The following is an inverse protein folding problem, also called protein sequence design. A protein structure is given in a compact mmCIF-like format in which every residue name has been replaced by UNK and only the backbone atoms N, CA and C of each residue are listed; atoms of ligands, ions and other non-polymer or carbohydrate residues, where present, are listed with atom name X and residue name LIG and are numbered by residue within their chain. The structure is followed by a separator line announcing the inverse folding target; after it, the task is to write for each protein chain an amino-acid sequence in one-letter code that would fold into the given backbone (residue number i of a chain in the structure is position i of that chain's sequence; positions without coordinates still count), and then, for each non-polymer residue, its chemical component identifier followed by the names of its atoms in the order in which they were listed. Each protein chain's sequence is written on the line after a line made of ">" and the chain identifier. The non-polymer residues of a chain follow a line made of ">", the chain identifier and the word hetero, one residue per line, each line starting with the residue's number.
data_IF_047683309086
#
_entry.id   IF_047683309086
#
_cell.length_a   1.000
_cell.length_b   1.000
_cell.length_c   1.000
_cell.angle_alpha   90.00
_cell.angle_beta   90.00
_cell.angle_gamma   90.00
#
_symmetry.space_group_name_H-M   'P 1'
#
loop_
_entity.id
_entity.type
_entity.pdbx_description
1 polymer ?
#
# COMPACT_ATOMS: atom_id res chain seq x y z
N UNK A 1 12.30 34.69 -1.19
CA UNK A 1 11.04 34.83 -1.29
C UNK A 1 10.46 35.01 -2.64
N UNK A 2 9.78 33.29 -2.82
CA UNK A 2 9.47 32.68 -3.71
C UNK A 2 7.80 33.19 -4.30
N UNK A 3 7.67 33.20 -5.33
CA UNK A 3 6.13 33.50 -5.89
C UNK A 3 5.79 32.01 -6.27
N UNK A 4 4.27 32.20 -5.41
CA UNK A 4 3.04 31.03 -5.84
C UNK A 4 2.87 31.04 -6.68
N UNK A 5 2.45 32.10 -7.54
CA UNK A 5 1.56 32.67 -8.28
C UNK A 5 2.41 31.87 -10.40
N UNK A 6 3.30 31.58 -10.36
CA UNK A 6 3.32 31.07 -11.54
C UNK A 6 2.77 30.31 -12.57
N UNK A 7 1.81 30.33 -13.54
CA UNK A 7 1.23 28.96 -14.04
C UNK A 7 1.59 28.20 -14.33
N UNK A 8 2.22 27.05 -14.47
CA UNK A 8 2.54 25.67 -14.88
C UNK A 8 1.30 25.11 -14.80
N UNK A 9 -0.27 25.47 -15.18
CA UNK A 9 -1.36 25.05 -15.48
C UNK A 9 -1.74 24.56 -16.67
N UNK A 10 -1.35 23.57 -17.56
CA UNK A 10 -2.41 22.71 -18.86
C UNK A 10 -2.19 21.36 -18.90
N UNK A 11 -3.13 20.95 -18.82
CA UNK A 11 -3.33 18.79 -18.98
C UNK A 11 -2.78 18.51 -19.75
N UNK A 12 -2.40 16.98 -19.72
CA UNK A 12 -3.30 15.88 -20.21
C UNK A 12 -2.06 14.79 -19.64
N UNK A 13 -2.65 13.70 -19.66
CA UNK A 13 -2.58 12.34 -20.07
C UNK A 13 -1.46 11.88 -19.91
N UNK A 14 -1.22 10.53 -19.99
CA UNK A 14 -0.85 9.34 -19.54
C UNK A 14 -0.11 8.40 -18.73
N UNK A 15 -0.57 7.00 -18.31
CA UNK A 15 -0.27 5.99 -17.17
C UNK A 15 1.17 5.18 -17.33
N UNK A 16 1.70 4.64 -16.73
CA UNK A 16 2.67 3.30 -16.92
C UNK A 16 3.28 2.97 -15.90
N UNK A 17 3.36 1.62 -15.79
CA UNK A 17 3.78 0.24 -14.85
C UNK A 17 4.80 0.06 -14.10
N UNK A 18 5.13 -0.80 -12.68
CA UNK A 18 3.60 -1.48 -12.53
C UNK A 18 2.98 -1.25 -12.56
N UNK A 19 1.33 -1.65 -12.60
CA UNK A 19 0.12 -1.26 -12.24
C UNK A 19 0.59 -0.93 -11.08
N UNK A 20 -0.34 0.41 -10.76
CA UNK A 20 -0.95 0.72 -10.25
C UNK A 20 -2.03 -0.17 -9.71
N UNK A 21 -1.89 -0.71 -9.72
CA UNK A 21 -3.44 -2.12 -9.81
C UNK A 21 -4.15 -1.58 -8.71
N UNK A 22 -5.25 -0.45 -9.08
CA UNK A 22 -5.62 0.26 -8.47
C UNK A 22 -6.81 -1.04 -7.64
N UNK A 23 -7.57 -0.57 -6.29
CA UNK A 23 -7.85 -1.85 -5.71
C UNK A 23 -8.92 -2.59 -6.57
N UNK A 24 -10.09 -3.56 -6.52
CA UNK A 24 -10.89 -3.75 -7.79
C UNK A 24 -12.03 -3.20 -7.44
N UNK A 25 -12.60 -2.59 -9.02
CA UNK A 25 -13.86 -2.12 -8.74
C UNK A 25 -15.27 -2.95 -8.59
N UNK A 26 -16.25 -2.27 -7.41
CA UNK A 26 -17.25 -3.01 -7.03
C UNK A 26 -18.03 -1.74 -7.59
N UNK A 27 -19.59 -2.35 -7.87
CA UNK A 27 -20.54 -1.90 -8.59
C UNK A 27 -21.60 -1.49 -7.15
N UNK A 28 -22.06 -0.53 -7.25
CA UNK A 28 -22.72 0.64 -6.45
C UNK A 28 -24.36 0.65 -7.33
N UNK A 29 -24.92 1.28 -6.43
CA UNK A 29 -26.35 1.68 -7.04
C UNK A 29 -26.27 3.38 -7.96
N UNK A 30 -25.04 4.14 -7.39
CA UNK A 30 -24.73 5.54 -8.12
C UNK A 30 -23.13 5.24 -9.13
N UNK A 31 -23.28 4.02 -9.81
CA UNK A 31 -21.86 4.03 -10.54
C UNK A 31 -20.76 3.12 -9.75
N UNK A 32 -19.48 2.93 -10.21
CA UNK A 32 -18.62 1.68 -9.64
C UNK A 32 -17.35 2.76 -8.48
N UNK A 33 -17.80 1.85 -7.32
CA UNK A 33 -16.24 2.19 -6.68
C UNK A 33 -15.06 1.58 -6.13
N UNK A 34 -14.38 1.99 -5.97
CA UNK A 34 -12.71 0.55 -5.41
C UNK A 34 -12.68 1.28 -4.48
N UNK A 35 -13.11 0.44 -3.47
CA UNK A 35 -13.02 0.92 -1.52
C UNK A 35 -11.80 -0.13 -1.53
N UNK A 36 -10.77 0.15 -0.83
CA UNK A 36 -9.87 -0.31 0.28
C UNK A 36 -10.58 -0.64 1.21
N UNK A 37 -10.69 -1.81 0.97
CA UNK A 37 -11.39 -2.54 2.26
C UNK A 37 -10.16 -2.42 3.37
N UNK A 38 -10.52 -2.60 4.68
CA UNK A 38 -9.59 -3.22 5.38
C UNK A 38 -10.43 -3.58 6.58
N UNK A 39 -9.54 -4.47 7.20
CA UNK A 39 -9.34 -4.76 8.80
C UNK A 39 -8.07 -5.03 9.81
N UNK A 40 -7.95 -4.98 10.99
CA UNK A 40 -7.08 -4.46 12.13
C UNK A 40 -6.44 -6.21 11.97
N UNK A 41 -5.35 -6.68 12.09
CA UNK A 41 -5.21 -8.02 12.20
C UNK A 41 -5.25 -8.74 13.76
N UNK A 42 -5.60 -7.83 14.90
CA UNK A 42 -5.59 -8.06 16.01
C UNK A 42 -6.57 -6.71 16.67
N UNK A 43 -7.16 -6.89 18.37
CA UNK A 43 -7.60 -6.16 18.81
C UNK A 43 -6.50 -4.94 19.40
N UNK A 44 -5.23 -5.30 19.71
CA UNK A 44 -4.41 -4.25 19.96
C UNK A 44 -3.66 -3.65 18.57
N UNK A 45 -3.66 -4.05 17.44
CA UNK A 45 -3.22 -3.34 16.57
C UNK A 45 -4.79 -2.22 16.26
N UNK A 46 -5.73 -2.50 16.79
CA UNK A 46 -6.92 -1.76 16.36
C UNK A 46 -6.94 -0.59 17.24
N UNK A 47 -7.00 -0.73 18.63
CA UNK A 47 -6.74 0.19 19.82
C UNK A 47 -5.30 1.17 19.47
N UNK A 48 -4.13 0.84 19.08
CA UNK A 48 -3.38 1.78 18.90
C UNK A 48 -3.36 1.99 17.26
N UNK A 49 -3.55 1.63 16.53
CA UNK A 49 -3.32 2.05 15.06
C UNK A 49 -4.83 2.92 14.59
N UNK A 50 -6.06 2.86 15.17
CA UNK A 50 -7.53 3.38 14.45
C UNK A 50 -7.23 4.72 14.58
N UNK A 51 -6.61 5.35 15.15
CA UNK A 51 -6.65 6.97 15.02
C UNK A 51 -5.70 7.25 14.38
N UNK A 52 -4.06 6.72 14.20
CA UNK A 52 -3.42 7.47 13.10
C UNK A 52 -3.91 7.21 11.89
N UNK A 53 -4.34 5.73 11.74
CA UNK A 53 -4.87 5.52 10.18
C UNK A 53 -6.08 6.31 10.21
N UNK A 54 -7.19 6.59 10.72
CA UNK A 54 -8.30 7.82 10.66
C UNK A 54 -7.18 8.83 9.76
N UNK A 55 -6.55 9.59 10.66
CA UNK A 55 -6.23 10.81 10.28
C UNK A 55 -4.92 10.15 8.93
N UNK A 56 -4.15 9.35 8.69
CA UNK A 56 -4.03 9.35 7.23
C UNK A 56 -5.33 8.95 6.13
N UNK A 57 -5.70 8.64 6.54
CA UNK A 57 -7.27 8.09 5.47
C UNK A 57 -8.19 10.11 4.91
N UNK A 58 -8.13 10.55 6.50
CA UNK A 58 -8.66 11.75 6.16
C UNK A 58 -7.76 13.06 5.88
N UNK A 59 -6.54 13.23 5.64
CA UNK A 59 -5.54 13.49 4.74
C UNK A 59 -5.43 13.21 3.17
N UNK A 60 -5.70 11.84 3.39
CA UNK A 60 -6.08 11.72 1.33
C UNK A 60 -7.48 11.88 1.51
N UNK A 61 -8.41 11.74 2.42
CA UNK A 61 -9.97 12.47 1.92
C UNK A 61 -10.06 13.99 1.54
N UNK A 62 -9.07 14.72 2.33
CA UNK A 62 -8.82 16.13 2.04
C UNK A 62 -8.48 16.40 0.64
N UNK A 63 -7.28 15.82 0.36
CA UNK A 63 -6.03 16.17 -0.88
C UNK A 63 -7.20 15.83 -2.08
N UNK A 64 -7.83 14.41 -1.95
CA UNK A 64 -8.74 13.99 -2.91
C UNK A 64 -9.66 14.84 -4.04
N UNK A 65 -10.31 15.46 -2.38
CA UNK A 65 -12.03 16.36 -2.10
C UNK A 65 -12.63 15.39 -2.51
N UNK A 66 -12.88 14.63 -0.95
CA UNK A 66 -14.11 13.63 -0.54
C UNK A 66 -15.33 13.93 -0.41
N UNK A 67 -16.22 13.21 -1.25
CA UNK A 67 -17.04 12.38 -1.43
C UNK A 67 -16.76 12.10 -3.08
N UNK A 68 -16.37 10.85 -3.13
CA UNK A 68 -16.80 10.08 -4.43
C UNK A 68 -17.61 11.03 -5.11
N UNK A 69 -17.54 10.73 -6.22
CA UNK A 69 -18.23 11.85 -7.05
C UNK A 69 -17.80 12.69 -8.70
N UNK A 70 -18.45 12.69 -10.01
CA UNK A 70 -18.25 12.84 -10.85
C UNK A 70 -17.29 14.60 -10.66
N UNK A 71 -17.41 15.12 -9.82
CA UNK A 71 -17.18 16.63 -10.16
C UNK A 71 -15.64 16.57 -8.95
N UNK A 72 -15.59 15.34 -8.31
CA UNK A 72 -13.98 15.31 -7.52
C UNK A 72 -13.22 14.34 -8.50
N UNK A 73 -14.03 13.39 -9.76
CA UNK A 73 -13.64 12.98 -10.44
C UNK A 73 -12.55 11.91 -10.05
N UNK A 74 -12.53 10.83 -8.82
CA UNK A 74 -12.28 9.95 -8.04
C UNK A 74 -13.44 8.97 -7.91
N UNK A 75 -13.39 7.76 -7.72
CA UNK A 75 -14.24 6.78 -6.97
C UNK A 75 -13.62 5.71 -5.99
N UNK A 76 -12.16 6.43 -5.50
CA UNK A 76 -11.43 6.05 -4.23
C UNK A 76 -12.46 5.62 -2.97
N UNK A 77 -12.74 4.90 -2.10
CA UNK A 77 -13.01 5.37 -0.48
C UNK A 77 -12.97 4.26 0.20
N UNK A 78 -12.70 4.14 1.54
CA UNK A 78 -12.29 3.54 2.41
C UNK A 78 -12.80 2.88 3.23
N UNK A 79 -13.49 1.44 3.33
CA UNK A 79 -14.12 1.15 3.84
C UNK A 79 -13.74 -0.08 5.20
N UNK A 80 -14.18 -0.25 6.53
CA UNK A 80 -13.63 -0.94 6.98
C UNK A 80 -14.41 -2.35 6.71
N UNK A 81 -14.65 -3.61 7.06
CA UNK A 81 -14.68 -4.95 6.94
C UNK A 81 -16.17 -5.17 8.14
N UNK A 82 -16.75 -5.13 7.71
CA UNK A 82 -18.66 -5.45 8.85
C UNK A 82 -18.66 -7.17 8.44
N UNK A 83 -19.27 -7.48 9.78
CA UNK A 83 -20.26 -8.67 9.66
C UNK A 83 -21.03 -8.65 10.78
N UNK A 84 -22.34 -9.57 9.94
CA UNK A 84 -23.91 -9.71 10.85
C UNK A 84 -23.43 -10.21 12.18
N UNK A 85 -23.95 -9.64 13.34
CA UNK A 85 -24.07 -10.89 14.48
C UNK A 85 -24.87 -11.71 14.30
N UNK A 86 -24.26 -12.89 14.73
CA UNK A 86 -25.41 -14.13 14.93
C UNK A 86 -26.20 -13.92 16.68
N UNK A 87 -25.53 -13.69 17.35
CA UNK A 87 -25.91 -13.82 19.24
C UNK A 87 -27.19 -13.17 19.19
N UNK A 88 -28.10 -13.30 18.36
CA UNK A 88 -29.65 -13.20 18.67
C UNK A 88 -29.76 -11.54 19.01
N UNK A 89 -28.48 -10.68 19.20
CA UNK A 89 -28.84 -9.17 19.67
C UNK A 89 -28.90 -8.08 18.29
N UNK A 90 -28.48 -8.56 17.21
CA UNK A 90 -29.02 -8.14 15.45
C UNK A 90 -27.27 -7.00 15.89
N UNK A 91 -27.64 -6.35 14.51
CA UNK A 91 -26.41 -5.27 14.43
C UNK A 91 -25.15 -6.14 13.64
N UNK A 92 -24.43 -5.82 13.44
CA UNK A 92 -23.14 -5.51 12.76
C UNK A 92 -21.63 -5.05 13.81
N UNK A 93 -20.35 -5.85 13.41
CA UNK A 93 -18.80 -5.62 14.00
C UNK A 93 -18.63 -5.51 13.21
N UNK A 94 -17.06 -4.84 13.36
CA UNK A 94 -16.03 -5.06 12.64
C UNK A 94 -14.69 -6.28 12.64
N UNK A 95 -14.98 -7.43 12.39
CA UNK A 95 -13.62 -8.57 12.22
C UNK A 95 -11.99 -8.14 12.59
N UNK A 96 -12.02 -8.59 13.12
CA UNK A 96 -10.01 -8.75 12.85
C UNK A 96 -9.73 -9.50 11.99
N UNK A 97 -9.11 -9.22 10.95
CA UNK A 97 -8.32 -10.05 10.06
C UNK A 97 -8.09 -11.94 10.49
N UNK A 98 -7.19 -11.71 11.78
CA UNK A 98 -7.25 -13.20 12.37
C UNK A 98 -7.85 -13.82 13.44
N UNK A 99 -7.84 -14.86 13.46
CA UNK A 99 -8.69 -15.01 14.55
C UNK A 99 -7.51 -15.12 16.24
N UNK A 100 -7.84 -15.18 17.52
CA UNK A 100 -7.46 -15.13 18.56
C UNK A 100 -5.56 -15.68 19.04
N UNK A 101 -5.47 -16.77 17.79
CA UNK A 101 -4.07 -17.18 16.98
C UNK A 101 -3.09 -16.04 16.71
N UNK A 102 -3.62 -15.06 16.62
CA UNK A 102 -2.45 -13.89 15.77
C UNK A 102 -1.74 -13.64 16.59
N UNK A 103 -0.48 -13.59 16.10
CA UNK A 103 0.86 -13.68 16.91
C UNK A 103 1.88 -12.26 16.52
N UNK A 104 2.16 -12.43 15.21
CA UNK A 104 2.45 -11.51 14.25
C UNK A 104 2.85 -11.52 12.67
N UNK A 105 3.27 -10.79 12.33
CA UNK A 105 3.18 -10.29 10.50
C UNK A 105 3.71 -11.47 10.28
N UNK A 106 4.96 -12.28 10.76
CA UNK A 106 5.83 -13.63 10.45
C UNK A 106 5.00 -14.60 11.00
N UNK A 107 4.01 -14.91 11.98
CA UNK A 107 3.83 -15.54 12.21
C UNK A 107 1.74 -15.22 12.68
N UNK A 108 1.35 -15.06 11.57
CA UNK A 108 -0.11 -14.29 11.52
C UNK A 108 -1.21 -15.49 12.26
N UNK A 109 -0.87 -16.37 12.44
CA UNK A 109 -2.19 -17.40 12.77
C UNK A 109 -2.94 -17.82 11.70
N UNK A 110 -3.98 -17.95 12.42
CA UNK A 110 -5.34 -18.39 11.23
C UNK A 110 -6.19 -17.02 10.95
N UNK A 111 -6.60 -17.22 9.49
CA UNK A 111 -6.74 -16.05 8.98
C UNK A 111 -8.40 -16.53 9.54
N UNK A 112 -9.61 -15.45 9.71
CA UNK A 112 -11.02 -14.92 9.79
C UNK A 112 -11.52 -15.64 8.62
N UNK A 113 -12.50 -16.23 8.76
CA UNK A 113 -13.42 -17.20 7.70
C UNK A 113 -14.61 -15.81 7.25
N UNK A 114 -14.55 -15.04 7.93
CA UNK A 114 -15.84 -13.84 7.90
C UNK A 114 -14.87 -12.76 6.78
N UNK A 115 -13.73 -12.84 6.82
CA UNK A 115 -13.29 -11.72 6.26
C UNK A 115 -12.45 -12.35 4.87
N UNK A 116 -12.79 -11.49 3.52
CA UNK A 116 -12.67 -12.26 2.35
C UNK A 116 -11.02 -11.72 2.06
N UNK A 117 -10.13 -12.29 1.02
CA UNK A 117 -9.44 -12.29 1.22
C UNK A 117 -8.48 -10.76 0.43
N UNK A 118 -9.89 -9.88 0.17
CA UNK A 118 -10.13 -8.76 -0.86
C UNK A 118 -9.90 -7.64 0.31
N UNK A 119 -8.80 -7.46 1.02
CA UNK A 119 -8.99 -6.58 2.42
C UNK A 119 -7.13 -5.91 2.06
N UNK A 120 -7.04 -4.96 3.08
CA UNK A 120 -5.83 -4.74 3.51
C UNK A 120 -5.65 -5.14 5.05
N UNK A 121 -4.81 -5.91 5.35
CA UNK A 121 -4.69 -6.13 6.22
C UNK A 121 -3.97 -4.82 7.63
N UNK A 122 -4.23 -4.45 8.51
CA UNK A 122 -3.26 -3.28 9.50
C UNK A 122 -2.69 -4.13 10.27
N UNK A 123 -1.60 -3.55 10.36
CA UNK A 123 -0.53 -4.70 11.06
C UNK A 123 0.03 -3.91 12.20
N UNK A 124 0.47 -3.82 14.00
CA UNK A 124 1.07 -3.96 14.16
C UNK A 124 2.26 -4.16 14.63
N UNK A 125 3.33 -3.45 14.42
CA UNK A 125 4.70 -4.36 14.08
C UNK A 125 5.86 -3.10 14.81
N UNK A 126 7.11 -4.07 15.13
CA UNK A 126 7.97 -3.27 15.39
C UNK A 126 8.60 -2.49 14.41
N UNK A 127 9.37 -1.37 14.53
CA UNK A 127 10.62 -0.86 13.37
C UNK A 127 9.37 0.77 12.31
N UNK A 128 10.56 -0.09 11.42
CA UNK A 128 9.83 1.37 10.34
C UNK A 128 8.55 0.45 9.61
N UNK A 129 7.36 1.69 9.48
CA UNK A 129 6.33 1.69 8.70
C UNK A 129 6.87 0.88 7.36
N UNK A 130 5.75 0.10 6.79
CA UNK A 130 5.74 -0.35 5.07
C UNK A 130 4.59 -0.54 4.78
N UNK A 131 3.84 -0.84 3.60
CA UNK A 131 2.88 -1.24 2.93
C UNK A 131 3.26 -2.23 1.57
N UNK A 132 2.53 -3.23 1.06
CA UNK A 132 2.27 -3.62 -0.26
C UNK A 132 1.62 -2.20 -0.87
N UNK A 133 2.25 -2.56 -2.39
CA UNK A 133 2.12 -1.86 -3.04
C UNK A 133 0.77 -1.94 -4.11
N UNK A 134 -0.15 -1.29 -4.16
CA UNK A 134 -1.53 -1.64 -4.71
C UNK A 134 -2.02 -2.45 -4.60
N UNK A 135 -2.75 -2.91 -5.86
CA UNK A 135 -3.56 -4.45 -5.40
C UNK A 135 -2.86 -5.88 -6.10
N UNK A 136 -2.67 -6.88 -5.68
CA UNK A 136 -1.70 -8.37 -6.04
C UNK A 136 -2.76 -8.88 -5.84
N UNK A 137 -2.62 -9.29 -7.66
CA UNK A 137 -3.65 -10.53 -7.75
C UNK A 137 -3.35 -11.61 -7.78
N UNK A 138 -3.35 -12.66 -6.31
CA UNK A 138 -3.05 -13.70 -5.97
C UNK A 138 -4.02 -14.33 -5.11
N UNK A 139 -4.78 -15.18 -5.03
CA UNK A 139 -5.66 -15.72 -4.32
C UNK A 139 -5.12 -15.65 -2.63
N UNK A 140 -4.02 -14.97 -2.31
CA UNK A 140 -3.72 -15.32 -0.80
C UNK A 140 -4.49 -14.43 -0.07
N UNK A 141 -4.45 -15.23 1.37
CA UNK A 141 -5.10 -13.99 2.72
C UNK A 141 -4.06 -13.38 2.95
N UNK A 142 -4.38 -12.50 3.32
CA UNK A 142 -3.19 -11.21 4.16
C UNK A 142 -2.12 -10.77 3.10
N UNK A 143 -1.99 -11.07 1.83
CA UNK A 143 -1.26 -10.38 0.91
C UNK A 143 -1.00 -9.14 0.89
N UNK A 144 -2.28 -8.03 1.32
CA UNK A 144 -2.35 -6.71 1.14
C UNK A 144 -1.96 -6.25 2.44
N UNK A 145 -0.59 -5.44 3.26
CA UNK A 145 -0.23 -5.49 4.54
C UNK A 145 -0.54 -3.94 4.08
N UNK A 146 -0.71 -3.28 5.47
CA UNK A 146 -0.37 -2.16 6.19
C UNK A 146 0.13 -1.82 7.14
N UNK A 147 1.76 -2.34 7.87
CA UNK A 147 2.37 -2.28 8.42
C UNK A 147 2.72 -1.15 9.28
N UNK A 148 2.23 -1.08 10.59
CA UNK A 148 2.61 0.58 10.86
C UNK A 148 3.24 0.34 12.75
N UNK A 149 4.02 0.86 13.22
CA UNK A 149 4.46 0.84 14.80
C UNK A 149 3.50 1.64 15.67
N UNK A 150 4.14 1.29 16.77
CA UNK A 150 2.97 2.20 17.51
C UNK A 150 3.38 3.82 18.27
N UNK A 151 2.56 4.65 17.85
CA UNK A 151 3.09 6.09 17.98
C UNK A 151 3.85 6.42 16.68
N UNK A 152 3.23 5.65 15.35
CA UNK A 152 3.41 6.19 13.60
C UNK A 152 2.90 7.34 13.99
N UNK A 153 4.41 8.50 13.42
CA UNK A 153 3.71 9.74 12.78
C UNK A 153 2.30 9.67 11.68
N UNK A 154 1.36 10.50 11.69
CA UNK A 154 0.54 10.65 10.50
C UNK A 154 1.32 10.89 9.31
N UNK A 155 2.39 11.91 9.04
CA UNK A 155 2.90 11.81 7.58
C UNK A 155 3.31 10.69 7.10
N UNK A 156 3.73 9.52 7.61
CA UNK A 156 4.94 8.23 7.70
C UNK A 156 3.15 7.58 7.02
N UNK A 157 2.04 7.37 7.50
CA UNK A 157 0.89 6.36 7.42
C UNK A 157 -0.10 7.01 5.72
N UNK A 158 0.21 8.58 5.88
CA UNK A 158 -0.07 8.91 4.90
C UNK A 158 0.77 8.60 3.62
N UNK A 159 2.23 8.60 3.33
CA UNK A 159 3.03 7.91 2.86
C UNK A 159 2.54 6.01 2.42
N UNK A 160 2.55 5.26 3.38
CA UNK A 160 2.60 4.26 3.29
C UNK A 160 0.59 4.06 2.71
N UNK A 161 0.06 5.14 2.93
CA UNK A 161 -1.37 5.22 1.96
C UNK A 161 -1.18 5.36 0.76
N UNK A 162 -0.15 5.68 0.38
CA UNK A 162 0.53 6.16 -0.97
C UNK A 162 0.69 4.72 -1.92
N UNK A 163 1.55 4.16 -1.19
CA UNK A 163 1.96 2.50 -1.45
C UNK A 163 0.80 1.68 -1.66
N UNK A 164 -0.17 1.74 -0.58
CA UNK A 164 -1.44 0.89 -0.58
C UNK A 164 -2.19 1.31 -2.04
N UNK A 165 -1.99 2.16 -2.52
CA UNK A 165 -2.94 3.02 -3.75
C UNK A 165 -2.09 2.75 -5.14
N UNK A 166 -0.87 1.83 -4.66
CA UNK A 166 -0.33 1.50 -5.68
C UNK A 166 1.13 2.71 -6.59
N UNK A 167 1.30 3.60 -5.55
CA UNK A 167 2.91 4.76 -5.56
C UNK A 167 3.89 4.06 -5.37
N UNK A 168 4.82 4.20 -6.03
CA UNK A 168 5.59 4.15 -5.51
C UNK A 168 7.11 5.24 -4.87
N UNK A 169 8.30 5.29 -4.36
CA UNK A 169 8.97 6.10 -4.27
C UNK A 169 9.23 7.20 -4.99
N UNK A 170 8.98 8.46 -4.86
CA UNK A 170 9.16 9.21 -6.46
C UNK A 170 11.05 9.26 -6.56
N UNK A 171 12.10 9.22 -5.72
CA UNK A 171 13.04 9.22 -5.70
C UNK A 171 13.58 7.65 -6.37
N UNK A 172 12.67 7.10 -6.82
CA UNK A 172 13.29 5.71 -7.28
C UNK A 172 12.77 5.05 -8.61
N UNK A 173 12.43 6.66 -9.26
CA UNK A 173 12.34 6.50 -10.64
C UNK A 173 13.14 6.66 -11.24
N UNK A 174 13.11 5.68 -12.62
CA UNK A 174 14.04 5.66 -13.68
C UNK A 174 14.77 6.66 -14.11
N UNK A 175 13.71 8.21 -13.94
CA UNK A 175 14.51 9.63 -14.55
C UNK A 175 14.90 10.18 -13.59
N UNK A 176 15.20 9.63 -12.21
CA UNK A 176 15.55 10.21 -11.38
C UNK A 176 16.83 11.24 -11.46
N UNK A 177 17.87 11.12 -11.86
CA UNK A 177 19.11 11.69 -11.33
C UNK A 177 19.69 12.68 -12.69
N UNK A 178 18.38 12.88 -13.17
CA UNK A 178 18.01 13.99 -14.13
C UNK A 178 17.08 15.53 -13.08
N UNK A 179 16.81 15.11 -11.87
CA UNK A 179 16.28 15.52 -11.15
C UNK A 179 16.64 15.64 -9.51
N UNK A 180 17.61 14.75 -9.01
CA UNK A 180 18.08 14.49 -7.35
C UNK A 180 19.51 13.87 -7.85
N UNK A 181 20.23 14.44 -6.90
CA UNK A 181 21.72 13.63 -7.10
C UNK A 181 21.53 12.46 -5.73
N UNK A 182 21.45 11.38 -6.07
CA UNK A 182 21.91 10.43 -5.17
C UNK A 182 23.48 9.79 -4.42
N UNK A 183 23.87 10.19 -3.63
CA UNK A 183 24.97 9.81 -2.90
C UNK A 183 25.13 8.68 -1.70
N UNK A 184 24.79 8.11 -2.51
CA UNK A 184 24.71 6.34 -1.84
C UNK A 184 26.31 5.70 -0.37
N UNK A 185 27.45 6.39 -0.81
CA UNK A 185 28.13 6.77 0.03
C UNK A 185 27.85 7.19 2.09
N UNK A 186 26.96 8.34 1.58
CA UNK A 186 26.26 8.54 2.31
C UNK A 186 24.98 8.02 3.52
N UNK A 187 24.93 6.70 2.77
CA UNK A 187 23.58 6.18 3.27
C UNK A 187 24.10 5.44 4.54
N UNK A 188 23.06 5.42 5.93
CA UNK A 188 23.96 4.39 7.01
C UNK A 188 24.00 3.25 6.59
N UNK A 189 25.12 2.61 7.00
CA UNK A 189 25.62 1.52 7.15
C UNK A 189 26.57 1.01 5.63
N UNK A 190 26.74 1.82 4.72
CA UNK A 190 27.41 1.74 3.40
C UNK A 190 28.66 1.32 3.66
N UNK A 191 29.60 1.80 4.91
CA UNK A 191 30.96 1.23 4.60
C UNK A 191 31.06 -0.16 5.83
N UNK A 192 30.01 -0.66 6.17
CA UNK A 192 29.85 -1.68 7.00
C UNK A 192 29.10 -2.75 6.05
N UNK A 193 28.65 -2.81 5.06
CA UNK A 193 28.26 -3.24 3.67
C UNK A 193 29.41 -3.41 3.32
N UNK A 194 29.87 -2.62 2.26
CA UNK A 194 31.60 -2.37 1.73
C UNK A 194 32.37 -3.65 2.07
N UNK A 195 32.84 -3.38 3.52
CA UNK A 195 33.51 -4.28 3.98
C UNK A 195 33.20 -5.90 4.15
N UNK A 196 31.80 -5.95 4.62
CA UNK A 196 31.18 -7.52 4.11
C UNK A 196 31.17 -8.10 3.33
N UNK A 197 31.41 -7.16 1.69
CA UNK A 197 30.77 -7.68 0.47
C UNK A 197 32.60 -8.15 0.20
N UNK A 198 33.74 -7.37 0.55
CA UNK A 198 34.89 -7.64 0.29
C UNK A 198 35.20 -8.65 1.71
N UNK A 199 34.79 -9.18 2.34
CA UNK A 199 34.94 -10.31 3.02
C UNK A 199 34.47 -11.48 2.14
N UNK A 200 33.29 -11.49 1.31
CA UNK A 200 32.56 -12.46 0.83
C UNK A 200 33.42 -12.37 -0.41
N UNK A 201 34.94 -11.81 -0.73
CA UNK A 201 35.26 -12.39 -1.82
C UNK A 201 35.12 -11.07 -3.26
N UNK A 202 34.49 -9.92 -2.91
CA UNK A 202 34.19 -8.77 -4.15
C UNK A 202 34.78 -8.09 -3.93
N UNK A 203 35.55 -7.42 -5.35
CA UNK A 203 36.42 -6.40 -5.54
C UNK A 203 35.73 -5.00 -4.80
N UNK A 204 36.56 -4.23 -4.28
CA UNK A 204 35.87 -2.97 -3.22
C UNK A 204 35.48 -2.14 -4.59
N UNK A 205 35.80 -2.40 -5.60
CA UNK A 205 35.03 -1.24 -7.22
C UNK A 205 33.91 -1.82 -7.24
N UNK A 206 33.71 -3.19 -7.30
CA UNK A 206 32.37 -3.82 -8.07
C UNK A 206 31.39 -3.62 -7.12
N UNK A 207 31.93 -4.40 -5.07
CA UNK A 207 30.98 -4.25 -3.82
C UNK A 207 30.37 -2.69 -4.09
N UNK A 208 31.31 -1.37 -4.47
CA UNK A 208 30.85 0.22 -4.12
C UNK A 208 29.89 0.12 -5.36
N UNK A 209 29.92 -0.47 -6.58
CA UNK A 209 28.81 -0.08 -7.38
C UNK A 209 27.53 -0.43 -7.50
N UNK A 210 27.43 -1.92 -7.46
CA UNK A 210 26.43 -3.08 -6.45
C UNK A 210 26.22 -2.92 -5.51
N UNK A 211 26.27 -2.23 -4.81
CA UNK A 211 25.74 -1.87 -3.19
C UNK A 211 24.80 -0.47 -3.89
N UNK A 212 25.16 0.28 -4.09
CA UNK A 212 24.61 1.28 -4.52
C UNK A 212 23.28 1.38 -5.81
N UNK A 213 23.17 -0.05 -6.70
CA UNK A 213 22.70 0.30 -8.31
C UNK A 213 21.65 -1.20 -8.29
N UNK A 214 22.45 -2.28 -7.42
CA UNK A 214 21.68 -3.55 -7.50
C UNK A 214 21.00 -3.80 -6.13
N UNK A 215 19.72 -4.25 -5.96
CA UNK A 215 18.93 -3.80 -4.88
C UNK A 215 19.43 -5.12 -4.62
N UNK A 216 19.31 -6.59 -4.98
CA UNK A 216 19.65 -7.91 -4.89
C UNK A 216 20.73 -7.86 -4.07
N UNK A 217 21.83 -7.31 -4.73
CA UNK A 217 22.94 -7.11 -3.89
C UNK A 217 22.75 -6.14 -2.78
N UNK A 218 22.44 -5.06 -2.51
CA UNK A 218 22.45 -4.59 -1.80
C UNK A 218 21.65 -5.18 -0.12
N UNK A 219 20.03 -6.09 -0.64
CA UNK A 219 19.77 -6.86 0.33
C UNK A 219 20.97 -7.45 0.79
N UNK A 220 21.32 -8.37 -0.10
CA UNK A 220 22.00 -9.78 0.52
C UNK A 220 23.27 -9.61 1.44
N UNK A 221 23.23 -8.05 1.56
CA UNK A 221 24.73 -7.27 2.99
C UNK A 221 23.85 -6.40 3.83
N UNK A 222 22.67 -6.04 4.21
CA UNK A 222 21.81 -5.57 4.67
C UNK A 222 21.75 -4.19 4.89
N UNK A 223 21.81 -3.93 3.10
CA UNK A 223 22.23 -2.57 3.26
C UNK A 223 21.28 -1.55 2.84
N UNK A 224 20.75 -0.77 3.57
CA UNK A 224 19.68 0.28 3.83
C UNK A 224 19.44 1.02 2.44
N UNK A 225 20.74 1.04 1.70
CA UNK A 225 20.83 2.08 0.18
C UNK A 225 19.81 0.90 -0.77
N UNK A 226 19.27 -0.26 -0.42
CA UNK A 226 18.25 -1.07 -1.56
C UNK A 226 17.21 -0.22 -1.70
N UNK A 227 16.53 0.88 -0.55
CA UNK A 227 15.02 1.60 -0.96
C UNK A 227 15.78 2.53 -1.79
N UNK A 228 17.13 2.96 -2.41
CA UNK A 228 17.59 4.11 -3.32
C UNK A 228 17.72 3.40 -4.32
N UNK A 229 18.03 2.01 -4.65
CA UNK A 229 18.15 1.55 -6.12
C UNK A 229 16.63 2.32 -7.43
N UNK A 230 16.82 1.80 -8.17
CA UNK A 230 15.53 2.63 -9.59
C UNK A 230 15.04 1.43 -9.43
N UNK A 231 13.63 1.77 -9.91
CA UNK A 231 12.73 0.18 -9.96
C UNK A 231 12.44 -0.41 -9.20
N UNK A 232 12.15 -0.57 -7.92
CA UNK A 232 12.94 -1.74 -6.81
C UNK A 232 12.32 -2.95 -6.69
N UNK A 233 11.20 -3.09 -8.10
CA UNK A 233 10.87 -4.82 -8.23
C UNK A 233 10.81 -5.13 -9.19
N UNK A 234 11.58 -5.49 -10.45
CA UNK A 234 11.66 -5.69 -11.31
C UNK A 234 12.61 -6.30 -12.39
N UNK A 235 13.50 -7.55 -11.71
CA UNK A 235 14.54 -8.44 -12.78
C UNK A 235 13.66 -9.07 -13.92
N UNK A 236 14.41 -8.71 -15.01
CA UNK A 236 14.65 -10.01 -16.05
C UNK A 236 13.20 -10.43 -17.17
N UNK A 237 12.02 -10.51 -16.91
CA UNK A 237 11.15 -10.96 -17.67
C UNK A 237 9.94 -10.20 -18.97
N UNK A 238 9.71 -8.50 -17.60
CA UNK A 238 8.69 -8.04 -17.93
C UNK A 238 9.34 -6.47 -18.46
N UNK A 239 10.37 -6.73 -20.32
CA UNK A 239 10.60 -5.66 -20.56
C UNK A 239 9.11 -4.50 -21.08
N UNK A 240 8.66 -3.85 -20.06
CA UNK A 240 7.17 -3.23 -19.93
C UNK A 240 7.92 -1.65 -19.91
N UNK A 241 6.82 -0.88 -20.72
CA UNK A 241 7.06 0.56 -21.10
C UNK A 241 6.74 1.61 -19.57
N UNK A 242 7.49 2.78 -19.02
CA UNK A 242 7.52 3.51 -17.94
C UNK A 242 6.88 4.52 -17.83
N UNK A 243 6.41 5.54 -16.61
CA UNK A 243 5.67 6.90 -16.83
C UNK A 243 6.40 7.92 -15.90
N UNK A 244 6.25 8.74 -16.94
CA UNK A 244 7.11 10.11 -16.61
C UNK A 244 6.21 11.19 -16.67
N UNK A 245 5.47 11.22 -15.90
CA UNK A 245 4.85 12.50 -15.16
C UNK A 245 6.02 13.74 -14.79
N UNK A 246 5.82 14.86 -14.54
CA UNK A 246 6.67 15.92 -14.20
C UNK A 246 7.30 15.13 -12.86
N UNK A 247 8.66 15.14 -12.81
CA UNK A 247 9.12 14.97 -11.68
C UNK A 247 8.52 16.00 -9.84
N UNK A 248 7.82 15.12 -9.17
CA UNK A 248 7.45 16.11 -8.00
C UNK A 248 8.30 15.66 -6.79
N UNK A 249 9.00 17.22 -6.50
CA UNK A 249 9.84 17.60 -5.35
C UNK A 249 8.68 16.98 -4.01
N UNK A 250 7.85 17.67 -4.04
CA UNK A 250 6.69 17.89 -3.11
C UNK A 250 5.91 16.60 -2.72
N UNK A 251 5.53 15.89 -3.66
CA UNK A 251 5.18 14.01 -3.75
C UNK A 251 5.73 13.76 -1.87
N UNK A 252 4.37 13.11 -1.19
CA UNK A 252 4.32 12.68 -0.67
C UNK A 252 4.88 11.18 -0.31
N UNK A 253 5.29 10.91 -1.58
CA UNK A 253 6.30 9.62 -2.02
C UNK A 253 7.74 10.01 -2.41
N UNK A 254 8.75 11.49 -1.81
CA UNK A 254 9.90 11.83 -2.01
C UNK A 254 10.27 11.54 -0.42
N UNK A 255 11.28 11.01 -0.63
CA UNK A 255 12.07 10.71 0.37
C UNK A 255 12.86 12.33 0.63
N UNK A 256 13.09 12.71 1.89
CA UNK A 256 13.52 14.20 2.87
C UNK A 256 14.80 13.81 2.27
N UNK A 257 15.67 15.21 2.57
CA UNK A 257 16.95 14.81 2.11
C UNK A 257 18.11 14.08 2.97
N UNK A 258 17.12 14.22 4.27
CA UNK A 258 18.43 13.61 5.21
C UNK A 258 17.83 12.29 5.41
N UNK A 259 16.90 11.67 4.80
CA UNK A 259 16.01 10.37 5.18
C UNK A 259 17.70 9.10 4.91
N UNK A 260 17.46 8.38 6.05
CA UNK A 260 19.25 7.40 6.14
C UNK A 260 20.10 7.75 6.16
N UNK A 261 20.10 9.05 6.33
CA UNK A 261 22.08 9.70 6.39
C UNK A 261 22.78 8.57 7.17
N UNK A 262 23.91 8.66 6.88
CA UNK A 262 24.89 8.21 8.24
C UNK A 262 25.29 9.26 9.38
N UNK A 263 25.48 10.55 8.59
CA UNK A 263 26.12 11.71 9.35
C UNK A 263 24.95 12.86 9.48
N UNK A 264 24.60 12.79 10.59
CA UNK A 264 23.66 13.73 11.19
C UNK A 264 23.62 15.23 10.51
N UNK A 265 24.89 15.56 10.48
CA UNK A 265 25.32 16.84 10.08
C UNK A 265 24.96 17.05 8.95
N UNK A 266 23.93 15.99 8.28
CA UNK A 266 24.11 16.34 7.02
C UNK A 266 21.99 16.94 7.02
N UNK A 267 21.71 17.50 7.89
CA UNK A 267 20.93 18.42 8.49
C UNK A 267 20.75 19.03 9.41
N UNK A 268 21.82 18.87 10.42
CA UNK A 268 22.29 19.76 11.61
C UNK A 268 23.20 20.70 11.29
N UNK A 269 23.86 20.64 10.50
CA UNK A 269 24.83 21.96 10.16
C UNK A 269 24.26 22.12 8.19
N UNK A 270 23.35 21.40 7.46
CA UNK A 270 22.89 21.58 6.20
C UNK A 270 24.03 21.35 5.31
N UNK A 271 24.62 20.42 5.47
CA UNK A 271 26.42 19.86 4.96
C UNK A 271 25.55 18.88 3.92
N UNK A 272 25.05 19.49 3.10
CA UNK A 272 24.42 18.62 1.84
C UNK A 272 25.17 17.47 0.85
N UNK A 273 26.56 17.87 1.45
CA UNK A 273 27.69 16.77 0.54
C UNK A 273 27.41 15.39 1.06
N UNK A 274 27.03 15.51 2.43
CA UNK A 274 26.56 14.42 3.86
C UNK A 274 25.62 13.85 3.79
N UNK A 275 24.34 14.35 2.22
CA UNK A 275 23.27 14.03 2.61
C UNK A 275 23.09 13.08 1.55
N UNK A 276 22.17 11.67 1.82
CA UNK A 276 22.00 10.74 0.77
C UNK A 276 21.02 11.15 -0.37
N UNK A 277 20.23 12.34 -0.57
CA UNK A 277 19.42 12.39 -1.67
C UNK A 277 19.40 14.44 -1.40
N UNK A 278 19.66 15.01 -2.63
CA UNK A 278 19.27 16.27 -2.43
C UNK A 278 18.64 16.98 -4.25
N UNK A 279 18.23 17.78 -3.86
CA UNK A 279 17.53 18.14 -5.53
C UNK A 279 18.68 19.06 -6.43
N UNK A 280 18.72 18.90 -7.29
CA UNK A 280 19.41 19.20 -7.96
C UNK A 280 20.81 18.43 -8.50
N UNK A 281 21.34 18.70 -9.55
CA UNK A 281 22.60 18.64 -10.23
C UNK A 281 23.63 19.18 -9.41
N UNK A 282 25.20 18.28 -9.58
CA UNK A 282 26.15 18.93 -9.12
C UNK A 282 26.40 20.19 -9.41
N UNK A 283 27.12 21.49 -7.98
CA UNK A 283 26.85 22.44 -8.80
C UNK A 283 25.29 23.37 -8.10
N UNK A 284 24.25 22.92 -8.16
CA UNK A 284 23.29 23.90 -7.74
C UNK A 284 22.14 22.75 -7.36
N UNK A 285 22.65 22.59 -5.91
CA UNK A 285 21.40 21.48 -5.06
C UNK A 285 21.21 22.44 -4.17
N UNK A 286 20.03 21.41 -3.57
CA UNK A 286 18.99 22.02 -2.39
C UNK A 286 18.50 21.05 -1.69
N UNK A 287 18.02 21.32 -0.45
CA UNK A 287 17.66 20.47 0.60
C UNK A 287 16.33 20.10 0.33
N UNK A 288 15.21 18.78 -0.01
CA UNK A 288 14.20 18.60 -0.30
C UNK A 288 13.46 18.00 1.29
N UNK A 289 12.07 18.68 1.81
CA UNK A 289 11.48 18.69 3.10
C UNK A 289 10.62 17.50 2.57
N UNK A 290 10.58 16.84 3.96
CA UNK A 290 9.35 15.54 3.82
C UNK A 290 8.29 16.31 3.66
N UNK A 291 7.37 15.78 2.95
CA UNK A 291 5.86 16.20 2.68
C UNK A 291 5.06 16.17 3.72
N UNK A 292 4.30 16.52 4.52
CA UNK A 292 3.24 16.00 5.30
C UNK A 292 1.74 15.85 4.81
N UNK A 293 1.50 16.50 3.50
CA UNK A 293 0.29 15.76 2.47
C UNK A 293 0.31 15.41 1.53
N UNK A 294 -0.41 15.10 0.67
CA UNK A 294 -0.32 14.63 -0.82
C UNK A 294 -0.10 15.72 -1.80
N UNK A 295 0.53 15.55 -2.59
CA UNK A 295 0.67 16.82 -3.51
C UNK A 295 -0.36 16.74 -4.67
N UNK A 296 -0.14 17.88 -5.32
CA UNK A 296 -1.48 17.26 -6.48
C UNK A 296 -0.67 16.65 -7.45
N UNK A 297 0.36 16.10 -7.43
CA UNK A 297 1.30 14.92 -8.20
C UNK A 297 0.85 13.88 -8.00
N UNK A 298 0.43 13.61 -6.17
CA UNK A 298 -0.25 12.47 -6.10
C UNK A 298 -1.74 12.15 -6.00
N UNK A 299 -2.00 13.50 -6.11
CA UNK A 299 -3.63 13.84 -6.15
C UNK A 299 -4.00 13.12 -7.68
N UNK A 300 -3.28 13.62 -8.37
CA UNK A 300 -3.34 13.36 -10.30
C UNK A 300 -3.44 12.25 -10.45
N UNK A 301 -2.15 11.44 -9.81
CA UNK A 301 -2.38 9.96 -9.88
C UNK A 301 -3.50 9.25 -8.93
N UNK A 302 -4.28 9.66 -8.32
CA UNK A 302 -5.40 9.26 -7.99
C UNK A 302 -6.35 9.48 -8.94
N UNK A 303 -6.79 10.50 -9.28
CA UNK A 303 -7.86 10.73 -10.46
C UNK A 303 -7.27 9.79 -11.50
N UNK A 304 -6.28 9.70 -11.66
CA UNK A 304 -5.79 8.96 -13.20
C UNK A 304 -6.48 7.59 -12.84
N UNK A 305 -5.90 6.96 -11.69
CA UNK A 305 -6.27 4.79 -11.77
C UNK A 305 -7.49 4.78 -11.03
N UNK A 306 -7.88 5.63 -10.37
CA UNK A 306 -9.27 5.91 -8.99
C UNK A 306 -10.32 6.41 -10.33
N UNK A 307 -10.40 6.68 -11.56
CA UNK A 307 -11.30 7.77 -11.95
C UNK A 307 -12.68 7.40 -12.10
N UNK A 308 -13.61 8.70 -11.75
CA UNK A 308 -14.79 8.44 -11.50
C UNK A 308 -15.24 7.75 -12.80
N UNK A 309 -16.38 7.03 -13.30
CA UNK A 309 -16.97 6.25 -14.28
C UNK A 309 -18.61 6.31 -14.19
N UNK A 310 -19.17 6.72 -14.80
CA UNK A 310 -20.69 6.77 -14.97
C UNK A 310 -20.77 5.52 -14.98
N UNK A 311 -22.16 4.98 -14.32
CA UNK A 311 -22.63 3.55 -14.07
C UNK A 311 -23.14 3.51 -15.73
N UNK A 312 -22.82 2.67 -16.87
CA UNK A 312 -23.49 2.68 -18.00
C UNK A 312 -25.26 2.58 -17.78
N UNK A 313 -26.12 3.46 -18.30
CA UNK A 313 -27.46 3.30 -18.58
C UNK A 313 -27.81 2.29 -18.52
N UNK A 314 -28.64 1.98 -17.84
CA UNK A 314 -29.44 0.48 -17.74
C UNK A 314 -30.36 0.58 -19.46
N UNK A 315 -29.75 -0.14 -20.22
CA UNK A 315 -29.64 -0.94 -21.97
C UNK A 315 -30.12 -2.30 -21.37
N UNK A 316 -29.97 -2.91 -19.73
CA UNK A 316 -30.08 -4.16 -19.25
C UNK A 316 -31.23 -4.49 -18.76
N UNK A 317 -32.14 -3.43 -19.03
CA UNK A 317 -33.71 -3.52 -18.30
C UNK A 317 -34.36 -4.90 -19.05
N UNK A 318 -33.97 -6.40 -18.79
CA UNK A 318 -34.50 -7.28 -19.43
C UNK A 318 -34.20 -8.52 -19.30
N UNK A 319 -32.78 -8.54 -18.04
CA UNK A 319 -32.15 -10.00 -17.65
C UNK A 319 -32.00 -10.19 -15.88
N UNK A 320 -31.89 -9.52 -15.40
CA UNK A 320 -31.62 -9.90 -14.07
C UNK A 320 -32.39 -9.58 -12.78
N UNK A 321 -33.57 -9.42 -12.85
CA UNK A 321 -34.71 -9.20 -12.20
C UNK A 321 -35.59 -10.62 -11.20
N UNK A 322 -34.42 -11.77 -12.03
CA UNK A 322 -34.71 -13.14 -11.32
C UNK A 322 -34.12 -13.86 -10.52
N UNK A 323 -33.27 -13.14 -9.89
CA UNK A 323 -31.87 -14.40 -10.19
C UNK A 323 -31.23 -14.19 -8.30
N UNK A 324 -32.47 -12.93 -7.57
CA UNK A 324 -31.89 -12.83 -5.97
C UNK A 324 -32.97 -13.25 -5.07
N UNK A 325 -34.21 -14.00 -5.61
CA UNK A 325 -34.62 -14.99 -4.41
C UNK A 325 -34.67 -16.26 -4.74
N UNK A 326 -33.43 -16.78 -3.99
CA UNK A 326 -33.47 -18.21 -3.97
C UNK A 326 -31.55 -18.46 -3.04
N UNK A 327 -31.30 -17.96 -2.56
CA UNK A 327 -30.15 -19.12 -1.94
C UNK A 327 -30.57 -18.81 0.09
N UNK A 328 -31.80 -19.09 0.29
CA UNK A 328 -31.75 -19.79 1.73
C UNK A 328 -31.17 -21.04 1.57
N UNK A 329 -29.86 -21.22 1.90
CA UNK A 329 -30.02 -22.91 2.26
C UNK A 329 -30.32 -23.00 3.58
N UNK A 330 -31.58 -23.42 3.52
CA UNK A 330 -31.93 -24.52 4.74
C UNK A 330 -31.21 -25.61 4.74
N UNK A 331 -30.23 -26.40 5.66
CA UNK A 331 -29.70 -27.40 6.29
C UNK A 331 -30.61 -27.95 6.61
N UNK A 332 -31.81 -29.02 5.95
CA UNK A 332 -32.15 -29.62 6.84
C UNK A 332 -31.31 -31.13 6.51
N UNK A 333 -31.28 -31.52 8.15
CA UNK A 333 -30.66 -32.25 8.83
C UNK A 333 -31.43 -33.18 8.24
N UNK A 334 -31.14 -34.62 7.87
CA UNK A 334 -32.03 -36.14 7.62
C UNK A 334 -31.50 -36.83 9.06
N UNK A 335 -32.76 -37.14 9.33
CA UNK A 335 -32.93 -38.25 10.13
C UNK A 335 -32.99 -39.29 9.37
N UNK A 336 -32.28 -40.18 10.00
CA UNK A 336 -32.26 -41.91 8.96
C UNK A 336 -33.66 -42.56 9.59
N UNK A 337 -34.25 -43.31 8.60
CA UNK A 337 -35.56 -44.16 9.83
C UNK A 337 -34.99 -45.64 10.30
N UNK A 338 -35.33 -45.65 11.42
CA UNK A 338 -34.67 -46.97 11.80
C UNK A 338 -35.80 -48.08 11.60
N UNK A 339 -35.22 -49.15 10.69
CA UNK A 339 -35.99 -50.44 10.79
C UNK A 339 -36.92 -51.09 11.56
N UNK A 340 -37.81 -51.56 11.49
CA UNK A 340 -38.72 -52.48 11.87
C UNK A 340 -38.53 -53.47 12.09
N UNK A 341 -38.33 -54.06 13.33
CA UNK A 341 -37.84 -55.92 13.01
C UNK A 341 -39.76 -56.01 14.48
N UNK A 342 -39.88 -57.21 13.07
CA UNK A 342 -40.98 -57.90 13.43
C UNK A 342 -40.60 -59.44 14.20
N UNK A 343 -41.10 -59.06 15.41
CA UNK A 343 -41.31 -60.27 16.63
C UNK A 343 -41.73 -61.61 16.57
N UNK A 344 -41.24 -62.40 16.10
CA UNK A 344 -42.18 -63.77 16.16
C UNK A 344 -41.30 -64.52 17.27
N UNK A 345 -42.62 -64.76 18.70
CA UNK A 345 -42.47 -65.26 19.22
C UNK A 345 -42.42 -66.40 18.95
N UNK A 346 -41.20 -67.57 19.81
CA UNK A 346 -41.64 -69.34 19.63
C UNK A 346 -41.04 -69.56 21.38
N UNK A 347 -41.81 -70.03 22.57
CA UNK A 347 -41.71 -70.90 23.38
C UNK A 347 -39.80 -71.99 23.32
N UNK A 348 -39.36 -71.75 24.59
CA UNK A 348 -39.50 -72.37 26.00
C UNK A 348 -38.98 -71.94 26.75
#
# INVERSE_FOLDING_TARGET
>A
MFDPSAPHTNSMSYIKFAVARPWPKRPTAVGSVRPVRYCFANEEAKDELLCPLMAGFDAWAHAIKFPISKENGHNLCWKSVMARRTDGKGGYYAPFCYLDDYRNVKNPGTWNPLVLDDVLAIHLVEGSPSATVGWVDEAEKGRHKLLLPKGVDTKKVVHEIGHVLGMLHEHARFDRDDFVTYKCKAVKGYNTALISAIVAGFSAPDASARLCYDKAFALRFDFIGAQYTKNDFYYHEDRGIFDVDKFDYGSIMMYPTSANAEDDKCWTESRLDLCPLVGGKEGNTWPMMPALVPSSGDVDFVKKYYSWEESASNDATSAVAVALVDSVVERKVKRDPQPTVRVHHIFS
#
